data_IF_465109465641
#
_entry.id   IF_465109465641
#
_cell.length_a   1.000
_cell.length_b   1.000
_cell.length_c   1.000
_cell.angle_alpha   90.00
_cell.angle_beta   90.00
_cell.angle_gamma   90.00
#
_symmetry.space_group_name_H-M   'P 1'
#
loop_
_entity.id
_entity.type
_entity.pdbx_description
1 polymer ?
#
# COMPACT_ATOMS: atom_id res chain seq x y z
N UNK A 1 8.94 -3.11 11.72
CA UNK A 1 9.49 -1.61 11.99
C UNK A 1 8.69 -0.40 11.56
N UNK A 2 9.05 0.69 11.80
CA UNK A 2 7.94 1.82 11.14
C UNK A 2 8.61 2.20 9.52
N UNK A 3 7.68 2.32 8.73
CA UNK A 3 8.27 2.84 7.10
C UNK A 3 7.79 3.93 6.74
N UNK A 4 6.88 4.66 7.54
CA UNK A 4 6.78 5.94 7.48
C UNK A 4 6.52 6.52 8.70
N UNK A 5 7.85 7.38 8.68
CA UNK A 5 7.56 8.05 10.10
C UNK A 5 6.33 9.38 9.84
N UNK A 6 5.86 10.40 8.88
CA UNK A 6 5.15 11.16 8.58
C UNK A 6 3.41 10.58 9.84
N UNK A 7 3.03 9.38 8.65
CA UNK A 7 1.86 8.73 8.78
C UNK A 7 2.05 7.75 9.84
N UNK A 8 3.12 7.42 10.35
CA UNK A 8 3.27 6.44 11.72
C UNK A 8 3.05 4.55 11.07
N UNK A 9 3.24 4.49 9.80
CA UNK A 9 2.80 3.13 9.20
C UNK A 9 3.85 2.28 9.39
N UNK A 10 3.74 0.87 10.13
CA UNK A 10 4.89 0.14 10.08
C UNK A 10 4.40 -1.01 8.99
N UNK A 11 5.69 -1.67 8.91
CA UNK A 11 5.78 -2.89 8.02
C UNK A 11 4.53 -3.82 7.88
N UNK A 12 4.19 -4.01 9.27
CA UNK A 12 3.04 -5.10 9.56
C UNK A 12 1.73 -4.62 9.11
N UNK A 13 1.32 -3.18 8.78
CA UNK A 13 0.10 -2.27 8.15
C UNK A 13 0.60 -2.51 6.56
N UNK A 14 1.79 -2.62 6.14
CA UNK A 14 2.01 -2.84 4.48
C UNK A 14 1.72 -4.38 4.24
N UNK A 15 2.45 -4.91 4.97
CA UNK A 15 1.62 -6.59 4.88
C UNK A 15 0.53 -6.77 5.15
N UNK A 16 -0.22 -6.67 5.97
CA UNK A 16 -1.79 -6.38 6.09
C UNK A 16 -2.14 -5.95 4.52
N UNK A 17 -1.67 -4.56 4.02
CA UNK A 17 -2.66 -4.27 2.98
C UNK A 17 -2.16 -5.20 1.15
N UNK A 18 -1.27 -5.69 1.81
CA UNK A 18 -0.79 -6.46 0.98
C UNK A 18 -1.60 -7.85 0.67
N UNK A 19 -1.58 -8.08 2.03
CA UNK A 19 -2.75 -9.43 2.11
C UNK A 19 -4.01 -9.37 1.65
N UNK A 20 -4.44 -7.89 2.09
CA UNK A 20 -6.04 -7.36 1.14
C UNK A 20 -5.72 -7.06 -0.01
N UNK A 21 -5.07 -6.95 -0.62
CA UNK A 21 -4.54 -6.71 -2.21
C UNK A 21 -3.66 -6.00 -3.14
N UNK A 22 -3.26 -5.23 -2.34
CA UNK A 22 -2.27 -4.34 -2.34
C UNK A 22 -1.10 -4.41 -3.57
N UNK A 23 -0.76 -4.18 -4.94
CA UNK A 23 -0.05 -4.44 -5.40
C UNK A 23 1.09 -3.47 -6.03
N UNK A 24 0.73 -2.12 -6.29
CA UNK A 24 1.39 -0.78 -6.55
C UNK A 24 1.43 -0.49 -5.51
N UNK A 25 2.83 0.93 -5.25
CA UNK A 25 2.78 1.71 -4.53
C UNK A 25 1.73 2.49 -4.44
N UNK A 26 0.72 3.05 -5.17
CA UNK A 26 -0.42 3.97 -5.72
C UNK A 26 -1.74 2.87 -4.62
N UNK A 27 -1.67 2.21 -4.49
CA UNK A 27 -2.39 1.33 -3.52
C UNK A 27 -1.85 1.70 -2.17
N UNK A 28 -0.50 1.54 -1.79
CA UNK A 28 -0.50 1.60 -0.18
C UNK A 28 -0.69 2.86 -0.42
N UNK A 29 0.08 4.06 -1.15
CA UNK A 29 -0.48 5.67 -0.82
C UNK A 29 -2.12 5.50 -0.47
N UNK A 30 -3.20 4.93 -1.07
CA UNK A 30 -4.37 5.00 -1.32
C UNK A 30 -4.87 4.54 0.51
N UNK A 31 -4.23 3.43 0.51
CA UNK A 31 -4.58 2.87 2.41
C UNK A 31 -4.36 3.59 3.18
N UNK A 32 -2.99 3.46 3.19
CA UNK A 32 -1.65 4.15 4.49
C UNK A 32 -1.40 5.42 4.70
N UNK A 33 -1.85 6.09 3.49
CA UNK A 33 -1.16 7.51 3.93
C UNK A 33 -0.03 7.85 2.71
N UNK A 34 0.74 6.81 2.91
CA UNK A 34 2.22 6.44 2.44
C UNK A 34 2.79 7.42 1.47
N UNK A 35 4.01 8.53 1.33
CA UNK A 35 4.04 8.83 0.18
C UNK A 35 3.24 10.20 -0.20
N UNK A 36 2.22 10.71 0.65
CA UNK A 36 1.38 11.93 0.51
C UNK A 36 2.18 13.22 0.85
N UNK A 37 3.46 13.13 2.49
CA UNK A 37 3.81 14.28 2.73
C UNK A 37 5.32 14.30 1.72
N UNK A 38 6.39 13.70 2.87
CA UNK A 38 7.71 13.81 2.33
C UNK A 38 8.22 12.78 1.19
N UNK A 39 7.30 11.55 1.18
CA UNK A 39 8.19 10.81 0.31
C UNK A 39 9.27 9.63 0.47
N UNK A 40 10.01 10.05 1.72
CA UNK A 40 10.84 9.20 1.86
C UNK A 40 10.59 7.98 1.71
N UNK A 41 9.62 7.56 2.20
CA UNK A 41 9.33 6.10 2.59
C UNK A 41 9.29 5.29 1.27
N UNK A 42 9.14 6.07 0.17
CA UNK A 42 9.00 5.00 -1.06
C UNK A 42 9.46 3.58 -1.09
N UNK A 43 11.15 3.81 -0.98
CA UNK A 43 11.53 3.09 -1.67
C UNK A 43 11.32 1.99 -0.15
N UNK A 44 11.66 1.83 1.14
CA UNK A 44 10.90 1.06 1.94
C UNK A 44 9.64 0.17 1.78
N UNK A 45 9.06 0.98 1.32
CA UNK A 45 7.34 0.70 1.16
C UNK A 45 7.50 -0.20 0.12
N UNK A 46 7.75 0.24 -0.78
CA UNK A 46 7.72 -0.89 -1.71
C UNK A 46 9.27 -1.93 -1.66
N UNK A 47 10.28 -2.50 -1.36
CA UNK A 47 11.07 -3.69 -0.43
C UNK A 47 9.94 -4.37 0.78
N UNK A 48 9.28 -3.44 1.10
CA UNK A 48 8.19 -4.57 2.19
C UNK A 48 7.06 -5.33 1.74
N UNK A 49 6.57 -4.38 0.31
CA UNK A 49 5.32 -5.07 -0.61
C UNK A 49 5.92 -6.11 -1.32
N UNK A 50 6.89 -5.93 -1.78
CA UNK A 50 7.64 -6.80 -3.21
C UNK A 50 8.02 -7.90 -2.20
N UNK A 51 8.59 -8.08 -1.03
CA UNK A 51 9.43 -8.95 -0.29
C UNK A 51 7.85 -9.63 0.62
N UNK A 52 6.82 -9.01 0.97
CA UNK A 52 5.37 -9.86 1.10
C UNK A 52 4.93 -10.82 0.09
N UNK A 53 4.89 -10.32 -1.47
CA UNK A 53 4.38 -10.61 -2.59
C UNK A 53 5.27 -11.91 -2.83
N UNK A 54 6.32 -11.93 -2.62
CA UNK A 54 7.49 -13.37 -2.86
C UNK A 54 6.76 -14.39 -1.68
N UNK A 55 6.66 -14.01 -0.79
CA UNK A 55 6.17 -14.92 0.75
C UNK A 55 5.10 -15.73 0.77
N UNK A 56 3.73 -14.65 -0.19
CA UNK A 56 2.23 -15.30 -0.36
C UNK A 56 2.39 -16.25 -1.50
N UNK A 57 3.06 -16.09 -2.69
CA UNK A 57 2.65 -17.24 -3.65
C UNK A 57 2.00 -16.08 -4.40
N UNK A 58 1.61 -16.98 -5.90
CA UNK A 58 1.23 -16.12 -6.77
C UNK A 58 -0.77 -15.58 -6.20
N UNK A 59 -0.75 -14.34 -6.38
CA UNK A 59 -1.87 -13.42 -5.88
C UNK A 59 -3.42 -13.95 -6.45
N UNK A 60 -4.27 -14.13 -5.45
CA UNK A 60 -5.71 -15.28 -5.61
C UNK A 60 -6.63 -13.78 -6.86
N UNK A 61 -5.94 -12.80 -6.80
CA UNK A 61 -6.56 -11.58 -7.78
C UNK A 61 -6.15 -10.46 -7.47
N UNK A 62 -6.23 -9.70 -9.21
CA UNK A 62 -5.98 -8.16 -9.11
C UNK A 62 -6.78 -7.10 -8.28
N UNK A 63 -5.99 -6.27 -7.69
CA UNK A 63 -6.98 -5.11 -7.23
C UNK A 63 -6.11 -4.01 -8.32
N UNK A 64 -7.13 -3.69 -9.46
CA UNK A 64 -6.67 -2.74 -10.09
C UNK A 64 -8.47 -1.91 -10.09
N UNK A 65 -8.41 -0.86 -9.27
CA UNK A 65 -9.30 0.09 -9.57
C UNK A 65 -10.68 0.01 -8.70
N UNK A 66 -10.86 -0.82 -7.50
CA UNK A 66 -11.63 -0.31 -6.41
C UNK A 66 -11.24 0.99 -5.68
N UNK A 67 -11.74 2.32 -6.02
CA UNK A 67 -13.35 2.75 -5.95
C UNK A 67 -13.30 4.01 -7.16
N UNK A 68 -13.78 4.17 -8.33
CA UNK A 68 -14.30 4.98 -9.03
C UNK A 68 -15.67 4.65 -7.56
N UNK A 69 -15.43 5.43 -6.63
CA UNK A 69 -16.76 5.63 -6.14
C UNK A 69 -17.17 7.18 -6.47
N UNK A 70 -18.41 7.09 -7.21
CA UNK A 70 -19.39 8.00 -7.70
C UNK A 70 -19.32 9.04 -6.41
N UNK A 71 -18.81 10.09 -6.44
CA UNK A 71 -19.39 10.88 -5.22
C UNK A 71 -19.96 12.16 -6.62
N UNK A 72 -21.08 11.87 -6.95
CA UNK A 72 -21.68 13.21 -7.50
C UNK A 72 -20.99 14.85 -7.33
N UNK A 73 -21.31 15.62 -8.22
CA UNK A 73 -20.55 16.82 -7.63
C UNK A 73 -21.86 17.38 -7.17
N UNK A 74 -21.62 17.98 -5.68
CA UNK A 74 -22.02 18.99 -4.98
C UNK A 74 -21.36 19.92 -4.09
#
# INVERSE_FOLDING_TARGET
>A
MYVCVCRAVTERQIEAAVKDGARHLRDLRTELGIIEDCGRCARCAKQCMDKTIEQMGPPPHPKSGAAILLHPAR
#
